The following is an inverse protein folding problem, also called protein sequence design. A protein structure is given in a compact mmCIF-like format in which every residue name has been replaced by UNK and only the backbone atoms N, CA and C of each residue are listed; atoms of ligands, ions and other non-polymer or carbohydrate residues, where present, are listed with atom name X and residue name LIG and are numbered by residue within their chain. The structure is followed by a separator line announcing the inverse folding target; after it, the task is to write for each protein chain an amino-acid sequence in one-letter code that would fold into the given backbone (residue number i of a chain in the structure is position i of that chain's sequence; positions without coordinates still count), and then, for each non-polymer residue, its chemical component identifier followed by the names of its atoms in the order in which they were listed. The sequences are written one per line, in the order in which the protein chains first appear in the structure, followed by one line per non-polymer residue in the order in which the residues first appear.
data_IF_709744313158
#
_entry.id   IF_709744313158
#
_cell.length_a   1.000
_cell.length_b   1.000
_cell.length_c   1.000
_cell.angle_alpha   90.00
_cell.angle_beta   90.00
_cell.angle_gamma   90.00
#
_symmetry.space_group_name_H-M   'P 1'
#
loop_
_entity.id
_entity.type
_entity.pdbx_description
1 polymer ?
#
# COMPACT_ATOMS: atom_id res chain seq x y z
N UNK A 1 31.27 21.58 -18.64
CA UNK A 1 30.57 20.43 -17.70
C UNK A 1 29.87 19.53 -18.84
N UNK A 2 29.58 19.48 -19.86
CA UNK A 2 28.87 18.15 -19.94
C UNK A 2 30.05 16.94 -20.48
N UNK A 3 31.51 17.87 -21.07
CA UNK A 3 32.54 16.82 -21.42
C UNK A 3 33.28 16.17 -20.13
N UNK A 4 33.02 17.04 -18.92
CA UNK A 4 33.40 16.46 -17.79
C UNK A 4 32.32 15.31 -17.44
N UNK A 5 31.37 15.28 -17.41
CA UNK A 5 30.30 14.27 -16.93
C UNK A 5 30.74 12.95 -17.96
N UNK A 6 30.52 13.31 -19.57
CA UNK A 6 30.94 12.02 -20.30
C UNK A 6 32.18 11.52 -19.96
N UNK A 7 33.76 12.52 -19.22
CA UNK A 7 34.44 11.50 -18.96
C UNK A 7 34.91 10.92 -17.76
N UNK A 8 33.65 11.16 -16.95
CA UNK A 8 33.23 10.73 -15.48
C UNK A 8 32.40 9.46 -15.62
N UNK A 9 31.71 9.10 -17.00
CA UNK A 9 30.73 8.14 -16.69
C UNK A 9 31.22 6.91 -17.95
N UNK A 10 32.55 7.42 -18.60
CA UNK A 10 33.43 6.38 -19.34
C UNK A 10 34.42 6.23 -18.72
N UNK A 11 34.73 6.04 -17.32
CA UNK A 11 36.12 5.75 -16.26
C UNK A 11 36.14 4.18 -17.00
N UNK A 12 37.48 3.68 -17.16
CA UNK A 12 38.32 2.50 -17.68
C UNK A 12 37.93 1.63 -16.02
N UNK A 13 38.27 2.76 -14.79
CA UNK A 13 38.19 2.19 -13.46
C UNK A 13 36.91 2.41 -12.62
N UNK A 14 36.46 1.41 -12.16
CA UNK A 14 35.48 1.80 -11.27
C UNK A 14 36.38 1.33 -10.13
N UNK A 15 36.00 2.02 -8.84
CA UNK A 15 36.60 1.84 -7.70
C UNK A 15 36.09 1.26 -6.86
N UNK A 16 34.61 0.81 -7.13
CA UNK A 16 33.95 -0.33 -6.83
C UNK A 16 34.44 -2.11 -7.73
N UNK A 17 35.71 -2.19 -8.06
CA UNK A 17 35.89 -2.76 -9.22
C UNK A 17 35.22 -4.24 -8.91
N UNK A 18 35.81 -4.72 -7.64
CA UNK A 18 34.99 -6.16 -7.37
C UNK A 18 33.63 -6.35 -7.06
N UNK A 19 32.81 -5.04 -7.19
CA UNK A 19 31.32 -5.11 -6.71
C UNK A 19 30.95 -4.76 -8.80
N UNK A 20 31.66 -4.36 -9.98
CA UNK A 20 31.30 -3.56 -11.20
C UNK A 20 31.78 -4.55 -12.03
N UNK A 21 32.63 -5.37 -11.70
CA UNK A 21 33.05 -6.49 -12.96
C UNK A 21 33.28 -8.11 -12.74
N UNK A 22 32.09 -8.64 -12.99
CA UNK A 22 31.41 -10.48 -13.63
C UNK A 22 30.84 -9.63 -14.60
N UNK A 23 31.42 -10.03 -15.61
CA UNK A 23 30.57 -10.47 -17.15
C UNK A 23 29.35 -8.92 -17.68
N UNK A 24 29.50 -8.11 -17.68
CA UNK A 24 29.24 -6.97 -18.19
C UNK A 24 27.75 -7.12 -17.02
N UNK A 25 27.67 -7.12 -16.08
CA UNK A 25 26.98 -7.03 -15.02
C UNK A 25 27.45 -6.54 -13.54
N UNK A 26 27.49 -5.61 -13.21
CA UNK A 26 28.04 -5.12 -12.09
C UNK A 26 27.35 -6.05 -10.57
N UNK A 27 28.19 -7.14 -9.52
CA UNK A 27 27.89 -7.43 -8.48
C UNK A 27 27.15 -6.50 -7.51
N UNK A 28 26.13 -6.79 -7.19
CA UNK A 28 25.23 -6.00 -5.85
C UNK A 28 25.91 -6.84 -4.51
N UNK A 29 26.24 -5.96 -3.96
CA UNK A 29 27.00 -6.19 -3.05
C UNK A 29 26.01 -6.71 -1.93
N UNK A 30 24.88 -6.42 -1.61
CA UNK A 30 24.32 -6.95 -0.53
C UNK A 30 23.05 -8.04 -1.41
N UNK A 31 23.00 -7.93 -2.87
CA UNK A 31 21.53 -9.37 -3.42
C UNK A 31 22.68 -10.28 -4.36
N UNK A 32 23.49 -9.97 -4.35
CA UNK A 32 24.77 -11.02 -5.38
C UNK A 32 25.59 -11.87 -4.72
N UNK A 33 26.64 -10.64 -3.89
CA UNK A 33 27.76 -11.17 -3.32
C UNK A 33 27.52 -12.50 -1.99
N UNK A 34 28.19 -13.50 -2.50
CA UNK A 34 28.14 -15.04 -1.69
C UNK A 34 28.83 -14.33 0.34
N UNK A 35 29.34 -13.27 0.21
CA UNK A 35 30.01 -12.95 1.84
C UNK A 35 28.68 -12.34 2.46
N UNK A 36 27.59 -11.96 1.36
CA UNK A 36 26.48 -11.32 2.07
C UNK A 36 25.39 -12.71 2.49
N UNK A 37 25.62 -13.68 1.39
CA UNK A 37 24.05 -14.75 1.83
C UNK A 37 25.20 -15.95 3.42
N UNK A 38 26.34 -15.37 3.34
CA UNK A 38 26.96 -16.43 4.68
C UNK A 38 26.17 -15.22 5.60
N UNK A 39 26.94 -14.29 5.58
CA UNK A 39 26.26 -13.56 6.64
C UNK A 39 24.90 -13.31 7.59
N UNK A 40 24.04 -13.49 6.22
CA UNK A 40 22.55 -13.85 6.53
C UNK A 40 22.43 -15.11 7.50
N UNK A 41 22.78 -15.98 7.00
CA UNK A 41 22.76 -17.44 7.55
C UNK A 41 22.87 -17.35 9.10
N UNK A 42 24.38 -16.83 9.35
CA UNK A 42 25.27 -16.58 10.54
C UNK A 42 24.52 -15.99 11.70
N UNK A 43 23.86 -14.82 10.92
CA UNK A 43 22.97 -13.88 11.74
C UNK A 43 21.69 -14.61 12.03
N UNK A 44 21.26 -14.63 11.08
CA UNK A 44 19.43 -15.08 11.22
C UNK A 44 19.00 -16.60 11.19
N UNK A 45 19.37 -17.56 12.70
CA UNK A 45 19.20 -18.82 12.47
C UNK A 45 17.43 -19.10 12.82
N UNK A 46 17.80 -20.52 12.28
CA UNK A 46 16.37 -20.70 12.88
C UNK A 46 16.01 -21.18 14.26
N UNK A 47 17.39 -21.20 15.16
CA UNK A 47 17.32 -21.54 16.06
C UNK A 47 16.82 -20.37 17.02
N UNK A 48 16.83 -19.46 17.21
CA UNK A 48 16.56 -18.19 17.66
C UNK A 48 15.38 -17.57 17.35
N UNK A 49 14.79 -18.49 17.04
CA UNK A 49 12.89 -18.04 16.54
C UNK A 49 11.95 -18.93 17.49
N UNK A 50 11.49 -18.69 18.40
CA UNK A 50 10.48 -19.07 19.30
C UNK A 50 9.58 -19.32 18.72
N UNK A 51 8.88 -20.71 18.89
CA UNK A 51 7.65 -21.15 18.51
C UNK A 51 6.00 -20.62 18.89
N UNK A 52 5.69 -19.30 18.23
CA UNK A 52 4.86 -18.64 18.34
C UNK A 52 3.86 -19.18 17.21
N UNK A 53 2.73 -18.67 16.85
CA UNK A 53 1.47 -19.27 15.90
C UNK A 53 1.75 -18.77 14.33
N UNK A 54 3.00 -18.70 14.36
CA UNK A 54 3.90 -18.80 12.74
C UNK A 54 4.72 -19.32 12.48
N UNK A 55 4.79 -19.72 11.29
CA UNK A 55 5.91 -20.83 10.51
C UNK A 55 6.84 -19.92 11.00
N UNK A 56 8.43 -20.52 11.63
CA UNK A 56 9.61 -20.38 12.07
C UNK A 56 10.05 -20.02 10.94
N UNK A 57 9.48 -20.73 9.22
CA UNK A 57 10.61 -20.65 8.36
C UNK A 57 10.03 -18.80 7.44
N UNK A 58 8.63 -18.38 8.15
CA UNK A 58 8.61 -17.23 7.34
C UNK A 58 8.77 -15.92 7.93
N UNK A 59 9.11 -16.58 9.45
CA UNK A 59 9.73 -15.34 10.45
C UNK A 59 10.76 -15.35 10.11
N UNK A 60 11.99 -16.34 9.86
CA UNK A 60 13.27 -16.17 8.99
C UNK A 60 13.52 -15.55 8.06
N UNK A 61 12.52 -15.67 7.30
CA UNK A 61 12.47 -14.93 5.45
C UNK A 61 12.45 -13.47 6.05
N UNK A 62 11.03 -13.11 7.20
CA UNK A 62 10.88 -11.93 7.01
C UNK A 62 12.14 -11.21 7.74
N UNK A 63 12.98 -11.71 9.19
CA UNK A 63 14.28 -10.95 9.65
C UNK A 63 15.13 -11.28 8.74
N UNK A 64 15.52 -11.74 7.73
CA UNK A 64 16.72 -11.57 6.75
C UNK A 64 16.23 -10.48 5.60
N UNK A 65 15.06 -10.38 5.43
CA UNK A 65 15.08 -9.69 4.48
C UNK A 65 14.43 -7.56 5.35
N UNK A 66 14.33 -8.12 6.55
CA UNK A 66 14.40 -6.85 7.02
C UNK A 66 15.87 -6.22 7.39
N UNK A 67 16.64 -7.20 7.65
CA UNK A 67 18.11 -6.79 8.03
C UNK A 67 18.91 -6.55 6.53
N UNK A 68 18.52 -7.35 5.35
CA UNK A 68 19.19 -7.23 4.11
C UNK A 68 18.74 -5.76 3.47
N UNK A 69 17.57 -5.56 3.61
CA UNK A 69 16.86 -4.48 3.41
C UNK A 69 17.39 -2.77 4.03
N UNK A 70 17.30 -2.94 5.49
CA UNK A 70 18.36 -1.66 6.06
C UNK A 70 20.08 -1.79 5.37
N UNK A 71 20.48 -2.82 5.23
CA UNK A 71 21.67 -2.62 4.63
C UNK A 71 21.87 -2.04 3.45
N UNK A 72 20.82 -2.73 2.26
CA UNK A 72 20.60 -1.94 0.77
C UNK A 72 20.16 -0.77 1.18
N UNK A 73 19.51 -0.03 2.39
CA UNK A 73 19.40 1.11 2.26
C UNK A 73 20.61 2.16 2.67
N UNK A 74 21.06 1.58 3.32
CA UNK A 74 23.03 2.24 3.60
C UNK A 74 23.65 2.16 2.66
N UNK A 75 24.03 1.09 1.75
CA UNK A 75 24.56 1.39 0.63
C UNK A 75 24.29 2.19 -0.55
N UNK A 76 22.81 2.55 -0.86
CA UNK A 76 22.01 2.98 -1.28
C UNK A 76 21.81 4.65 -1.35
N UNK A 77 23.12 4.84 -0.42
CA UNK A 77 23.01 6.74 -0.03
C UNK A 77 24.33 7.02 -1.04
N UNK A 78 24.93 6.27 -1.81
CA UNK A 78 25.84 6.79 -2.86
C UNK A 78 27.10 6.58 -2.21
N UNK A 79 28.19 7.05 -2.79
CA UNK A 79 29.45 7.71 -2.71
C UNK A 79 30.14 7.96 -0.73
N UNK A 80 29.00 8.57 -0.53
CA UNK A 80 29.41 8.77 1.13
C UNK A 80 29.38 7.70 1.70
N UNK A 81 28.99 6.25 1.97
CA UNK A 81 28.84 5.32 2.61
C UNK A 81 29.47 4.26 1.54
N UNK A 82 29.62 4.23 -0.03
CA UNK A 82 30.04 3.28 -0.18
C UNK A 82 31.66 3.22 -0.28
N UNK A 83 32.19 4.60 -0.18
CA UNK A 83 33.74 4.79 -0.20
C UNK A 83 34.44 4.19 1.14
N UNK A 84 33.48 4.04 2.10
CA UNK A 84 33.75 4.03 3.47
C UNK A 84 33.92 2.54 3.56
N UNK A 85 32.65 1.67 2.59
CA UNK A 85 32.67 0.22 2.84
C UNK A 85 33.14 -0.76 1.88
N UNK A 86 32.95 -0.35 1.27
CA UNK A 86 33.27 -1.11 -0.46
C UNK A 86 34.27 -0.97 -1.51
N UNK A 87 34.84 0.12 -0.90
CA UNK A 87 36.84 0.48 -0.95
C UNK A 87 37.73 -1.04 -0.99
N UNK A 88 37.44 -1.70 0.14
CA UNK A 88 38.26 -2.86 0.96
C UNK A 88 37.03 -3.81 1.46
N UNK A 89 37.22 -4.95 0.88
CA UNK A 89 36.40 -5.96 1.70
C UNK A 89 36.89 -6.52 2.77
N UNK A 90 37.68 -6.22 3.03
CA UNK A 90 38.20 -6.38 4.89
C UNK A 90 37.18 -5.44 5.67
N UNK A 91 37.29 -4.11 4.99
CA UNK A 91 35.97 -3.34 5.45
C UNK A 91 35.00 -3.88 5.93
N UNK A 92 34.29 -4.31 4.20
CA UNK A 92 33.29 -4.55 4.54
C UNK A 92 32.75 -5.91 5.13
N UNK A 93 33.88 -6.45 5.48
CA UNK A 93 33.48 -7.84 6.41
C UNK A 93 33.68 -7.83 8.06
N UNK A 94 34.13 -6.58 8.44
CA UNK A 94 34.47 -5.93 9.33
C UNK A 94 33.59 -5.61 10.05
N UNK A 95 32.51 -4.46 8.75
CA UNK A 95 30.97 -4.14 9.16
C UNK A 95 29.89 -5.37 9.09
N UNK A 96 29.81 -6.39 8.37
CA UNK A 96 28.97 -7.40 8.97
C UNK A 96 29.08 -8.12 9.69
N UNK A 97 30.85 -8.05 10.67
CA UNK A 97 30.85 -9.13 11.64
C UNK A 97 30.24 -8.49 12.70
N UNK A 98 30.60 -6.58 12.93
CA UNK A 98 30.07 -5.93 14.22
C UNK A 98 28.44 -6.28 13.54
N UNK A 99 27.87 -6.11 12.77
CA UNK A 99 26.28 -6.18 12.69
C UNK A 99 25.97 -7.51 13.20
N UNK A 100 26.75 -8.52 12.60
CA UNK A 100 26.31 -9.99 13.29
C UNK A 100 26.50 -9.88 14.69
N UNK A 101 27.41 -9.86 15.26
CA UNK A 101 27.42 -9.30 16.51
C UNK A 101 26.84 -8.79 17.36
N UNK A 102 26.15 -7.63 17.05
CA UNK A 102 24.84 -6.77 17.99
C UNK A 102 23.39 -7.04 17.46
N UNK A 103 23.70 -8.10 16.86
CA UNK A 103 22.08 -8.57 16.08
C UNK A 103 21.89 -10.11 17.23
N UNK A 104 22.81 -10.42 17.19
CA UNK A 104 22.61 -11.66 18.22
C UNK A 104 22.67 -11.57 19.82
N UNK A 105 23.24 -10.51 19.62
CA UNK A 105 22.62 -9.94 21.78
C UNK A 105 21.60 -9.13 21.54
N UNK A 106 21.30 -8.04 20.52
CA UNK A 106 20.15 -7.29 20.97
C UNK A 106 19.53 -7.26 19.71
N UNK A 107 18.80 -7.88 18.75
CA UNK A 107 18.24 -7.73 17.88
C UNK A 107 17.31 -6.21 17.36
N UNK A 108 16.53 -6.18 18.32
CA UNK A 108 15.30 -4.58 18.14
C UNK A 108 16.78 -3.70 18.44
N UNK A 109 17.61 -3.52 19.43
CA UNK A 109 18.37 -2.18 19.38
C UNK A 109 19.39 -2.09 18.07
N UNK A 110 19.61 -3.32 17.55
CA UNK A 110 20.45 -3.62 16.25
C UNK A 110 19.86 -2.68 15.01
N UNK A 111 18.43 -3.21 15.02
CA UNK A 111 17.60 -2.80 13.64
C UNK A 111 17.12 -0.98 14.16
N UNK A 112 17.24 -0.73 15.27
CA UNK A 112 16.91 0.47 15.85
C UNK A 112 18.37 1.44 15.30
N UNK A 113 19.17 0.71 15.83
CA UNK A 113 20.58 1.45 15.39
C UNK A 113 20.88 2.02 13.82
N UNK A 114 20.69 0.98 12.99
CA UNK A 114 21.16 0.84 11.85
C UNK A 114 19.95 1.98 11.30
N UNK A 115 18.76 1.80 11.58
CA UNK A 115 17.82 2.50 11.30
C UNK A 115 18.01 4.51 11.41
N UNK A 116 18.49 4.28 12.70
CA UNK A 116 18.96 5.54 13.50
C UNK A 116 19.93 6.15 12.03
N UNK A 117 21.51 5.74 12.10
CA UNK A 117 22.52 6.01 11.10
C UNK A 117 21.61 6.51 10.00
N UNK A 118 20.73 5.45 9.20
CA UNK A 118 20.55 5.70 7.98
C UNK A 118 19.53 7.38 7.85
N UNK A 119 18.97 7.69 9.13
CA UNK A 119 18.16 8.58 9.36
C UNK A 119 18.76 10.06 9.12
N UNK A 120 19.86 9.84 9.89
CA UNK A 120 20.70 10.81 10.75
C UNK A 120 21.91 11.28 9.03
N UNK A 121 22.25 9.94 8.57
CA UNK A 121 22.64 10.15 6.35
C UNK A 121 21.15 11.27 6.09
N UNK A 122 20.44 10.51 5.97
CA UNK A 122 19.17 11.19 5.58
C UNK A 122 18.62 12.77 6.05
N UNK A 123 19.34 13.15 7.16
CA UNK A 123 18.71 14.25 8.08
C UNK A 123 17.11 14.30 8.28
N UNK A 124 16.47 12.90 8.47
CA UNK A 124 15.12 12.91 8.32
C UNK A 124 15.03 12.06 9.78
N UNK A 125 13.50 12.45 9.98
CA UNK A 125 12.79 12.13 11.19
C UNK A 125 12.37 10.55 10.93
N UNK A 126 12.59 9.97 12.45
CA UNK A 126 11.98 8.21 12.67
C UNK A 126 10.63 8.34 12.15
N UNK A 127 9.98 7.60 11.95
CA UNK A 127 8.62 6.90 11.76
C UNK A 127 8.52 5.54 10.70
N UNK A 128 8.11 4.78 11.24
CA UNK A 128 8.10 3.71 10.38
C UNK A 128 6.47 2.40 10.14
N UNK A 129 6.46 1.90 9.26
CA UNK A 129 5.65 0.71 8.54
C UNK A 129 4.75 1.39 7.66
N UNK A 130 5.93 0.52 6.34
CA UNK A 130 6.03 0.46 5.06
C UNK A 130 7.53 0.29 4.16
N UNK A 131 7.83 -0.67 3.37
CA UNK A 131 8.99 -0.13 2.80
C UNK A 131 8.69 0.98 1.57
N UNK A 132 9.78 1.99 1.19
CA UNK A 132 9.81 2.96 0.18
C UNK A 132 11.13 3.12 -0.27
N UNK A 133 10.40 3.01 -1.79
CA UNK A 133 11.67 3.42 -2.87
C UNK A 133 11.87 4.65 -3.55
N UNK A 134 12.54 5.36 -3.67
CA UNK A 134 12.52 6.76 -4.81
C UNK A 134 13.33 6.00 -6.05
N UNK A 135 12.69 5.79 -6.98
CA UNK A 135 12.96 5.28 -8.13
C UNK A 135 13.68 6.90 -9.28
N UNK A 136 14.86 6.87 -9.45
CA UNK A 136 15.10 8.17 -10.16
C UNK A 136 15.69 7.89 -11.55
N UNK A 137 16.04 8.26 -12.56
CA UNK A 137 16.36 8.17 -13.94
C UNK A 137 17.78 7.48 -13.82
N UNK A 138 18.72 7.79 -13.01
CA UNK A 138 20.26 7.87 -12.63
C UNK A 138 19.87 6.72 -11.45
N UNK A 139 19.47 6.13 -10.48
CA UNK A 139 19.23 5.52 -9.68
C UNK A 139 18.30 5.29 -8.66
N UNK A 140 18.59 3.99 -7.68
CA UNK A 140 17.13 3.97 -6.94
C UNK A 140 17.45 4.16 -5.97
N UNK A 141 16.88 4.57 -4.71
CA UNK A 141 16.75 5.59 -3.42
C UNK A 141 16.50 4.44 -2.28
N UNK A 142 16.55 3.78 -1.44
CA UNK A 142 16.00 3.13 -0.51
C UNK A 142 15.76 3.80 0.95
N UNK A 143 14.61 4.03 0.89
CA UNK A 143 14.11 4.91 2.08
C UNK A 143 13.71 4.02 3.61
N UNK A 144 13.79 4.58 4.51
CA UNK A 144 13.69 4.08 5.83
C UNK A 144 12.16 3.98 5.94
N UNK A 145 11.72 2.70 6.27
CA UNK A 145 10.16 2.49 6.13
C UNK A 145 9.71 3.72 7.01
N UNK A 146 8.83 3.37 5.99
CA UNK A 146 7.84 5.09 6.67
C UNK A 146 6.15 4.81 7.48
N UNK A 147 5.76 4.96 8.78
CA UNK A 147 4.07 4.77 9.08
C UNK A 147 3.49 4.99 8.42
N UNK A 148 2.62 4.35 7.54
CA UNK A 148 1.34 4.70 6.88
C UNK A 148 0.32 4.21 6.90
N UNK A 149 -0.35 4.51 7.14
CA UNK A 149 -2.13 4.22 7.36
C UNK A 149 -2.30 2.71 6.39
N UNK A 150 -2.83 1.80 6.90
CA UNK A 150 -2.89 0.85 6.15
C UNK A 150 -4.34 0.81 4.77
N UNK A 151 -3.66 0.09 3.64
CA UNK A 151 -5.05 0.66 3.10
C UNK A 151 -5.25 -0.83 2.75
N UNK A 152 -6.37 -1.23 2.09
CA UNK A 152 -6.98 -2.63 1.92
C UNK A 152 -6.37 -3.68 1.19
N UNK A 153 -5.85 -3.29 0.29
CA UNK A 153 -4.74 -4.16 -0.08
C UNK A 153 -3.43 -4.16 0.74
N UNK A 154 -2.94 -3.22 1.38
CA UNK A 154 -1.81 -3.61 2.56
C UNK A 154 -2.54 -4.92 3.26
N UNK A 155 -3.48 -4.38 4.28
CA UNK A 155 -3.88 -5.51 5.07
C UNK A 155 -4.32 -6.82 4.57
N UNK A 156 -4.40 -7.08 3.27
CA UNK A 156 -4.62 -8.18 2.51
C UNK A 156 -3.79 -9.21 2.03
N UNK A 157 -2.57 -8.45 1.56
CA UNK A 157 -1.29 -9.23 0.85
C UNK A 157 -0.09 -8.77 1.40
N UNK A 158 0.11 -8.11 2.66
CA UNK A 158 1.04 -7.27 3.64
C UNK A 158 0.90 -7.55 5.29
N UNK A 159 0.99 -8.80 4.95
CA UNK A 159 0.92 -9.34 6.33
C UNK A 159 1.73 -8.96 7.38
N UNK A 160 3.02 -9.41 6.45
CA UNK A 160 4.07 -9.48 7.40
C UNK A 160 5.32 -7.73 6.99
N UNK A 161 4.71 -6.99 6.62
CA UNK A 161 5.10 -5.93 5.87
C UNK A 161 6.52 -5.75 5.01
N UNK A 162 6.61 -7.13 4.28
CA UNK A 162 7.78 -7.20 3.65
C UNK A 162 7.45 -7.31 2.23
N UNK A 163 5.86 -7.74 1.70
CA UNK A 163 5.62 -8.28 -0.06
C UNK A 163 4.75 -6.89 -0.15
N UNK A 164 4.55 -6.18 0.62
CA UNK A 164 4.69 -4.76 -0.25
C UNK A 164 5.46 -3.71 0.20
N UNK A 165 5.94 -2.89 -0.85
CA UNK A 165 6.47 -1.60 -1.50
C UNK A 165 6.38 -0.54 -1.55
N UNK A 166 6.35 0.75 -1.56
CA UNK A 166 5.63 1.97 -1.79
C UNK A 166 6.94 2.55 -2.70
N UNK A 167 6.69 2.35 -4.10
CA UNK A 167 7.77 3.13 -5.00
C UNK A 167 6.91 4.50 -5.46
N UNK A 168 7.88 5.48 -5.56
CA UNK A 168 7.64 6.73 -5.98
C UNK A 168 8.75 7.61 -7.16
N UNK A 169 8.24 7.99 -8.31
CA UNK A 169 9.22 8.29 -9.41
C UNK A 169 9.72 9.89 -8.93
N UNK A 170 10.94 10.15 -9.15
CA UNK A 170 11.49 11.45 -8.91
C UNK A 170 12.67 11.42 -9.88
N UNK A 171 12.84 12.90 -10.33
CA UNK A 171 13.83 13.35 -10.39
C UNK A 171 14.97 13.35 -9.61
N UNK A 172 16.58 13.38 -10.31
CA UNK A 172 17.79 13.67 -9.62
C UNK A 172 17.42 14.27 -8.15
N UNK A 173 17.00 15.39 -8.71
CA UNK A 173 16.56 16.60 -7.44
C UNK A 173 15.87 16.42 -6.65
N UNK A 174 15.05 15.28 -6.55
CA UNK A 174 13.58 14.60 -5.53
C UNK A 174 12.64 15.29 -5.88
N UNK A 175 12.77 16.16 -7.26
CA UNK A 175 11.14 16.93 -7.53
C UNK A 175 10.68 15.67 -8.24
N UNK A 176 9.57 16.30 -8.75
CA UNK A 176 8.67 15.32 -9.65
C UNK A 176 8.99 15.48 -10.78
N UNK A 177 9.03 14.18 -11.44
CA UNK A 177 9.66 13.98 -13.03
C UNK A 177 8.45 14.85 -14.02
N UNK A 178 8.82 16.23 -14.50
CA UNK A 178 7.97 16.91 -15.53
C UNK A 178 8.13 16.51 -16.77
N UNK A 179 7.73 16.58 -18.08
CA UNK A 179 8.29 16.56 -19.66
C UNK A 179 9.18 17.89 -19.64
N UNK A 180 8.88 19.06 -18.88
CA UNK A 180 9.16 20.64 -19.28
C UNK A 180 10.48 20.21 -18.45
N UNK A 181 10.94 19.41 -17.76
CA UNK A 181 12.43 19.50 -16.97
C UNK A 181 13.22 18.39 -17.07
N UNK A 182 12.55 17.40 -17.13
CA UNK A 182 13.08 16.23 -17.51
C UNK A 182 12.46 15.58 -18.20
N UNK A 183 13.52 15.38 -19.37
CA UNK A 183 12.91 14.79 -20.96
C UNK A 183 11.77 13.79 -21.41
N UNK A 184 10.82 13.76 -22.30
CA UNK A 184 9.94 13.02 -22.12
C UNK A 184 10.24 11.76 -22.48
N UNK A 185 11.76 11.04 -23.37
CA UNK A 185 12.35 9.79 -23.59
C UNK A 185 12.41 9.52 -22.42
N UNK A 186 13.24 10.45 -21.27
CA UNK A 186 13.68 9.82 -19.93
C UNK A 186 12.61 9.08 -18.94
N UNK A 187 11.50 10.20 -19.15
CA UNK A 187 10.81 9.62 -17.94
C UNK A 187 9.95 8.28 -19.08
N UNK A 188 9.81 8.45 -20.02
CA UNK A 188 8.91 7.15 -20.73
C UNK A 188 9.84 5.72 -20.07
N UNK A 189 11.55 5.90 -20.92
CA UNK A 189 12.21 4.74 -20.22
C UNK A 189 12.56 4.32 -19.04
N UNK A 190 12.66 5.34 -17.92
CA UNK A 190 12.19 4.84 -16.42
C UNK A 190 11.19 4.40 -16.16
N UNK A 191 9.85 5.03 -16.66
CA UNK A 191 8.17 4.08 -15.97
C UNK A 191 8.35 2.87 -17.17
N UNK A 192 8.50 2.69 -17.87
CA UNK A 192 8.23 1.25 -18.91
C UNK A 192 9.19 0.27 -18.22
N UNK A 193 10.77 0.62 -18.17
CA UNK A 193 11.86 -0.56 -17.17
C UNK A 193 10.93 -0.80 -15.89
N UNK A 194 10.33 -0.15 -14.84
CA UNK A 194 10.03 -0.29 -13.85
C UNK A 194 8.87 -0.73 -13.69
N UNK A 195 7.92 -0.20 -14.13
CA UNK A 195 6.15 -0.75 -14.56
C UNK A 195 5.94 -1.75 -15.32
N UNK A 196 6.98 -2.23 -16.32
CA UNK A 196 6.66 -3.48 -17.43
C UNK A 196 7.31 -4.64 -15.95
N UNK A 197 9.05 -4.46 -15.88
CA UNK A 197 10.09 -5.31 -15.61
C UNK A 197 10.12 -5.65 -14.13
N UNK A 198 9.37 -4.31 -13.56
CA UNK A 198 9.22 -4.19 -12.10
C UNK A 198 10.95 -3.65 -11.44
N UNK A 199 10.86 -4.59 -9.89
CA UNK A 199 12.13 -3.55 -9.31
C UNK A 199 12.49 -4.72 -8.16
N UNK A 200 13.60 -5.49 -8.25
CA UNK A 200 14.48 -6.75 -7.43
C UNK A 200 14.76 -5.45 -6.08
N UNK A 201 13.92 -5.68 -5.33
CA UNK A 201 14.69 -5.50 -3.65
C UNK A 201 14.83 -6.33 -2.43
N UNK A 202 16.20 -6.67 -2.09
CA UNK A 202 16.66 -7.36 -0.92
C UNK A 202 16.06 -8.93 -1.53
N UNK A 203 16.66 -9.35 -2.69
CA UNK A 203 16.59 -10.43 -3.42
C UNK A 203 15.02 -10.92 -3.39
N UNK A 204 14.23 -10.22 -3.44
CA UNK A 204 12.62 -10.39 -3.70
C UNK A 204 12.08 -9.44 -5.46
N UNK A 205 11.37 -10.41 -6.15
CA UNK A 205 11.06 -9.20 -7.13
C UNK A 205 9.58 -8.67 -6.66
N UNK A 206 9.84 -7.50 -6.99
CA UNK A 206 7.97 -6.65 -7.15
C UNK A 206 7.96 -6.36 -8.36
N UNK A 207 6.48 -6.00 -8.42
CA UNK A 207 5.84 -5.74 -9.89
C UNK A 207 4.60 -4.60 -9.75
N UNK A 208 4.80 -3.80 -10.76
CA UNK A 208 3.70 -2.96 -10.12
C UNK A 208 2.13 -3.44 -9.59
N UNK A 209 1.56 -3.17 -8.59
CA UNK A 209 -0.25 -3.34 -8.53
C UNK A 209 -0.90 -2.25 -8.65
N UNK A 210 -1.03 -1.16 -8.00
CA UNK A 210 -1.94 0.01 -8.49
C UNK A 210 -1.47 1.13 -7.79
N UNK A 211 -2.03 2.10 -8.17
CA UNK A 211 -1.96 3.45 -7.74
C UNK A 211 -3.19 4.10 -7.24
N UNK A 212 -3.32 4.64 -5.86
CA UNK A 212 -4.45 5.43 -5.41
C UNK A 212 -4.11 6.87 -6.21
N UNK A 213 -5.29 7.77 -6.32
CA UNK A 213 -5.67 9.29 -6.93
C UNK A 213 -4.27 9.74 -6.07
N UNK A 214 -4.45 9.96 -5.20
CA UNK A 214 -3.44 10.71 -4.38
C UNK A 214 -1.44 10.33 -4.82
N UNK A 215 -1.39 8.62 -4.68
CA UNK A 215 -0.22 8.45 -5.11
C UNK A 215 -0.07 8.84 -6.56
N UNK A 216 -0.72 9.09 -7.40
CA UNK A 216 -0.82 9.09 -9.13
C UNK A 216 -0.42 10.71 -9.03
N UNK A 217 -0.60 11.56 -8.43
CA UNK A 217 -0.48 12.70 -7.96
C UNK A 217 0.66 13.08 -7.49
N UNK A 218 1.48 12.64 -6.65
CA UNK A 218 2.69 12.29 -6.34
C UNK A 218 4.06 11.27 -7.02
N UNK A 219 3.29 11.01 -8.25
CA UNK A 219 4.52 10.00 -8.96
C UNK A 219 4.44 8.87 -8.00
N UNK A 220 3.47 8.08 -7.32
CA UNK A 220 3.87 7.15 -6.55
C UNK A 220 2.87 6.06 -6.93
N UNK A 221 3.08 4.54 -6.12
CA UNK A 221 2.33 3.36 -6.74
C UNK A 221 3.02 2.14 -5.95
N UNK A 222 1.86 1.19 -5.41
CA UNK A 222 2.17 0.57 -4.65
C UNK A 222 3.09 -0.39 -5.67
N UNK A 223 3.93 -1.52 -5.49
CA UNK A 223 4.12 -2.67 -6.00
C UNK A 223 4.29 -4.34 -4.73
N UNK A 224 3.90 -4.96 -5.37
CA UNK A 224 3.60 -6.41 -4.39
C UNK A 224 4.73 -7.31 -5.00
N UNK A 225 5.21 -8.37 -4.44
CA UNK A 225 5.80 -9.52 -4.91
C UNK A 225 5.31 -10.01 -6.13
N UNK A 226 6.17 -10.13 -6.53
CA UNK A 226 5.42 -10.91 -8.09
C UNK A 226 4.76 -12.34 -7.93
N UNK A 227 5.77 -13.28 -6.75
CA UNK A 227 6.10 -14.88 -6.98
C UNK A 227 6.66 -14.84 -5.41
N UNK A 228 6.10 -15.95 -4.89
CA UNK A 228 6.90 -16.88 -3.79
C UNK A 228 8.16 -17.38 -4.25
N UNK A 229 9.38 -17.76 -3.33
CA UNK A 229 10.13 -18.45 -4.09
C UNK A 229 10.03 -20.03 -4.15
N UNK A 230 8.36 -20.67 -3.62
CA UNK A 230 7.86 -21.91 -3.60
C UNK A 230 8.04 -21.90 -5.11
N UNK A 231 6.92 -20.95 -5.97
CA UNK A 231 6.69 -21.10 -6.96
C UNK A 231 7.17 -20.61 -8.23
N UNK A 232 8.83 -20.09 -7.86
CA UNK A 232 9.30 -19.90 -8.52
C UNK A 232 10.16 -21.04 -8.32
N UNK A 233 10.79 -21.84 -7.75
CA UNK A 233 11.32 -23.22 -7.74
C UNK A 233 10.38 -24.44 -8.46
N UNK A 234 9.11 -24.34 -8.16
CA UNK A 234 8.03 -24.65 -9.41
C UNK A 234 7.96 -24.65 -11.02
N UNK A 235 8.15 -22.96 -10.87
CA UNK A 235 8.61 -22.61 -12.65
C UNK A 235 9.54 -23.24 -13.12
N UNK A 236 10.83 -23.25 -12.33
CA UNK A 236 12.44 -23.59 -12.82
C UNK A 236 11.94 -25.24 -12.96
N UNK A 237 12.05 -25.97 -12.00
CA UNK A 237 11.54 -27.40 -12.71
C UNK A 237 10.75 -27.89 -13.30
N UNK A 238 9.54 -27.21 -13.97
CA UNK A 238 8.30 -27.31 -14.89
C UNK A 238 9.12 -26.86 -16.50
N UNK A 239 10.07 -25.88 -16.14
CA UNK A 239 9.97 -25.03 -17.55
C UNK A 239 11.69 -25.13 -17.57
N UNK A 240 12.70 -25.50 -16.90
CA UNK A 240 14.00 -25.73 -16.92
C UNK A 240 14.36 -24.26 -17.14
N UNK A 241 14.17 -23.46 -17.18
CA UNK A 241 14.41 -22.07 -17.54
C UNK A 241 14.09 -20.77 -16.11
N UNK A 242 14.48 -19.98 -15.96
CA UNK A 242 13.80 -18.44 -15.25
C UNK A 242 12.77 -17.95 -16.02
N UNK A 243 11.44 -17.60 -15.20
CA UNK A 243 10.89 -17.02 -15.18
C UNK A 243 10.98 -15.53 -16.32
N UNK A 244 10.24 -15.43 -17.28
CA UNK A 244 9.85 -13.70 -18.27
C UNK A 244 10.17 -12.89 -16.87
N UNK A 245 10.19 -11.49 -17.00
CA UNK A 245 10.42 -10.22 -16.40
C UNK A 245 8.78 -9.75 -16.23
N UNK A 246 7.90 -10.81 -17.34
CA UNK A 246 6.33 -10.23 -17.17
C UNK A 246 5.75 -10.88 -15.84
N UNK A 247 6.59 -12.30 -15.21
CA UNK A 247 5.72 -13.74 -14.54
C UNK A 247 5.32 -12.80 -13.65
N UNK A 248 4.23 -12.81 -13.25
CA UNK A 248 3.69 -12.33 -11.87
C UNK A 248 2.26 -12.62 -11.07
N UNK A 249 2.20 -13.89 -10.83
CA UNK A 249 1.28 -14.82 -10.67
C UNK A 249 -0.07 -14.03 -9.47
N UNK A 250 1.32 -13.71 -8.32
CA UNK A 250 0.49 -13.01 -7.32
C UNK A 250 0.14 -11.82 -7.66
N UNK A 251 0.76 -10.94 -8.22
CA UNK A 251 0.02 -9.84 -8.98
C UNK A 251 -1.68 -9.84 -9.75
N UNK A 252 -1.64 -11.14 -10.44
CA UNK A 252 -2.49 -10.93 -10.97
C UNK A 252 -3.55 -11.47 -10.39
N UNK A 253 -3.60 -12.76 -9.54
CA UNK A 253 -4.35 -13.03 -8.17
C UNK A 253 -4.97 -11.72 -7.54
N UNK A 254 -3.98 -10.96 -7.34
CA UNK A 254 -4.28 -9.70 -6.33
C UNK A 254 -5.34 -8.86 -6.93
N UNK A 255 -5.37 -8.89 -8.44
CA UNK A 255 -5.87 -7.76 -9.32
C UNK A 255 -7.08 -8.55 -9.24
N UNK A 256 -7.44 -9.62 -9.69
CA UNK A 256 -8.54 -10.36 -10.01
C UNK A 256 -9.65 -10.29 -8.10
N UNK A 257 -9.11 -10.30 -7.23
CA UNK A 257 -9.27 -10.17 -6.05
C UNK A 257 -9.84 -8.77 -5.94
N UNK A 258 -8.85 -7.84 -6.31
CA UNK A 258 -9.10 -6.22 -6.17
C UNK A 258 -10.66 -5.66 -6.86
N UNK A 259 -10.99 -6.70 -7.97
CA UNK A 259 -12.60 -5.99 -8.24
C UNK A 259 -12.58 -6.98 -10.09
N UNK A 260 -13.58 -6.68 -10.46
CA UNK A 260 -13.93 -7.41 -11.68
C UNK A 260 -13.60 -5.78 -13.09
N UNK A 261 -12.01 -5.88 -13.37
CA UNK A 261 -11.85 -4.97 -14.29
C UNK A 261 -11.89 -5.16 -15.94
N UNK A 262 -12.39 -6.54 -16.10
CA UNK A 262 -12.60 -7.10 -17.57
C UNK A 262 -13.85 -6.16 -18.26
N UNK A 263 -14.44 -5.80 -17.64
CA UNK A 263 -15.74 -4.50 -18.07
C UNK A 263 -15.63 -3.52 -18.33
N UNK A 264 -14.88 -3.04 -17.63
CA UNK A 264 -14.29 -0.97 -17.84
C UNK A 264 -13.60 -1.15 -19.19
N UNK A 265 -14.15 -0.50 -20.28
CA UNK A 265 -14.02 -0.05 -21.69
C UNK A 265 -12.49 0.93 -21.74
N UNK A 266 -12.57 1.85 -20.10
CA UNK A 266 -11.57 2.73 -20.90
C UNK A 266 -10.69 2.70 -19.53
N UNK A 267 -9.04 2.61 -19.78
CA UNK A 267 -7.92 2.81 -18.47
C UNK A 267 -8.07 3.91 -17.98
N UNK A 268 -8.07 4.93 -17.95
CA UNK A 268 -8.38 5.67 -17.16
C UNK A 268 -9.33 5.64 -15.73
N UNK A 269 -10.66 5.38 -16.15
CA UNK A 269 -11.88 4.72 -15.53
C UNK A 269 -11.41 3.64 -14.75
N UNK A 270 -10.67 2.53 -15.31
CA UNK A 270 -10.04 1.39 -14.66
C UNK A 270 -9.13 1.85 -13.52
N UNK A 271 -8.22 2.47 -13.82
CA UNK A 271 -6.95 2.70 -12.87
C UNK A 271 -8.00 3.72 -12.12
N UNK A 272 -8.81 4.32 -12.41
CA UNK A 272 -8.90 5.07 -11.02
C UNK A 272 -10.21 4.37 -9.88
N UNK A 273 -10.63 3.50 -10.71
CA UNK A 273 -11.30 2.42 -9.68
C UNK A 273 -10.54 1.40 -9.18
N UNK A 274 -9.52 0.89 -9.69
CA UNK A 274 -8.36 -0.06 -9.14
C UNK A 274 -7.47 1.10 -7.94
N UNK A 275 -7.74 2.12 -8.15
CA UNK A 275 -6.95 2.97 -7.11
C UNK A 275 -8.05 3.36 -5.96
N UNK A 276 -8.85 2.87 -6.18
CA UNK A 276 -9.87 3.20 -4.76
C UNK A 276 -9.79 2.20 -3.79
N UNK A 277 -8.81 1.00 -3.88
CA UNK A 277 -8.46 -0.24 -2.73
C UNK A 277 -7.34 -0.04 -2.65
N UNK A 278 -6.33 1.45 -3.04
CA UNK A 278 -5.13 1.85 -2.36
C UNK A 278 -5.46 2.91 -1.44
N UNK A 279 -6.54 3.24 -1.68
CA UNK A 279 -6.61 4.96 -0.49
C UNK A 279 -6.63 4.21 0.73
N UNK A 280 -5.84 5.27 1.57
CA UNK A 280 -5.77 4.78 3.23
C UNK A 280 -6.69 5.60 3.74
N UNK A 281 -7.16 4.35 5.02
CA UNK A 281 -8.38 4.48 5.33
C UNK A 281 -8.32 3.38 7.03
N UNK A 282 -8.89 4.34 8.24
CA UNK A 282 -9.39 3.50 9.12
C UNK A 282 -10.25 2.20 8.86
N UNK A 283 -10.16 1.20 9.29
CA UNK A 283 -11.29 0.26 9.45
C UNK A 283 -11.86 0.31 10.70
N UNK A 284 -13.03 0.64 10.68
CA UNK A 284 -14.24 0.45 12.08
C UNK A 284 -14.62 -1.06 12.54
N UNK A 285 -14.34 -0.92 13.50
CA UNK A 285 -14.56 -2.18 14.82
C UNK A 285 -15.82 -2.22 14.21
N UNK A 286 -17.05 -1.61 14.32
CA UNK A 286 -18.35 -1.62 14.09
C UNK A 286 -18.98 -2.51 13.08
N UNK A 287 -19.06 -3.37 13.09
CA UNK A 287 -19.74 -5.02 11.99
C UNK A 287 -21.06 -4.20 11.55
N UNK A 288 -21.52 -4.02 10.25
CA UNK A 288 -23.04 -3.55 9.80
C UNK A 288 -23.39 -5.16 8.77
N UNK A 289 -24.58 -5.37 9.95
CA UNK A 289 -25.53 -6.20 8.86
C UNK A 289 -26.14 -5.75 7.78
N UNK A 290 -26.41 -6.15 6.71
CA UNK A 290 -27.05 -6.37 5.42
C UNK A 290 -28.36 -5.18 6.09
N UNK A 291 -29.14 -5.48 6.98
CA UNK A 291 -30.45 -5.27 7.39
C UNK A 291 -29.99 -3.64 8.41
N UNK A 292 -28.89 -3.35 8.53
CA UNK A 292 -28.38 -2.12 9.37
C UNK A 292 -28.07 -1.11 8.10
N UNK A 293 -28.34 -1.44 7.22
CA UNK A 293 -28.25 -0.09 5.92
C UNK A 293 -28.65 -0.55 4.34
N UNK A 294 -29.48 0.71 3.90
CA UNK A 294 -30.02 0.46 2.66
C UNK A 294 -29.37 2.32 1.52
N UNK A 295 -30.24 1.56 0.82
CA UNK A 295 -30.17 3.15 -0.59
C UNK A 295 -31.49 3.53 -0.37
N UNK A 296 -31.35 4.97 -0.21
CA UNK A 296 -32.74 6.10 -0.10
C UNK A 296 -32.70 6.48 -1.38
N UNK A 297 -33.29 8.16 -2.02
CA UNK A 297 -33.52 8.19 -2.73
C UNK A 297 -32.19 9.29 -3.26
N UNK A 298 -31.94 9.96 -4.19
CA UNK A 298 -31.33 11.28 -4.58
C UNK A 298 -32.40 12.24 -4.01
N UNK A 299 -31.96 13.79 -3.70
CA UNK A 299 -32.73 15.09 -3.17
C UNK A 299 -32.17 15.72 -4.87
N UNK A 300 -32.92 15.83 -5.46
CA UNK A 300 -33.37 16.39 -7.01
C UNK A 300 -33.67 17.50 -7.19
N UNK A 301 -33.48 18.84 -7.28
CA UNK A 301 -34.20 19.87 -8.27
C UNK A 301 -33.80 21.00 -8.56
N UNK A 302 -34.58 22.33 -9.31
CA UNK A 302 -34.16 23.19 -10.38
C UNK A 302 -33.50 22.42 -11.41
N UNK A 303 -32.64 22.84 -12.28
CA UNK A 303 -31.82 22.52 -13.55
C UNK A 303 -30.88 23.89 -13.85
N UNK A 304 -29.62 23.45 -14.38
CA UNK A 304 -28.97 24.30 -15.16
C UNK A 304 -29.55 24.70 -16.47
N UNK A 305 -28.79 25.60 -16.97
CA UNK A 305 -29.33 26.31 -18.20
C UNK A 305 -29.40 25.81 -19.21
N UNK A 306 -29.01 24.53 -19.56
CA UNK A 306 -29.37 23.07 -20.41
C UNK A 306 -30.49 22.17 -19.89
N UNK A 307 -31.38 22.78 -18.93
CA UNK A 307 -32.66 21.57 -18.23
C UNK A 307 -31.83 20.36 -17.86
N UNK A 308 -30.45 19.94 -17.33
CA UNK A 308 -30.19 19.26 -16.53
C UNK A 308 -30.41 19.32 -15.05
N UNK A 309 -30.77 18.13 -14.35
CA UNK A 309 -31.58 18.62 -12.62
C UNK A 309 -30.37 18.64 -12.29
N UNK A 310 -30.18 19.09 -10.95
CA UNK A 310 -29.49 19.53 -10.14
C UNK A 310 -29.19 17.89 -8.95
N UNK A 311 -28.53 17.17 -8.74
CA UNK A 311 -28.55 16.72 -7.66
C UNK A 311 -27.91 16.94 -6.14
N UNK A 312 -28.60 17.94 -5.15
CA UNK A 312 -28.32 18.48 -4.39
C UNK A 312 -27.82 17.20 -3.33
N UNK A 313 -28.12 16.07 -3.15
CA UNK A 313 -27.61 15.11 -1.98
C UNK A 313 -26.74 14.36 -2.71
N UNK A 314 -25.83 15.41 -3.61
CA UNK A 314 -24.57 14.03 -4.65
C UNK A 314 -23.51 13.66 -3.52
N UNK A 315 -23.26 12.73 -2.99
CA UNK A 315 -22.54 11.94 -2.75
C UNK A 315 -22.54 12.00 -0.85
N UNK A 316 -23.57 12.63 -0.68
CA UNK A 316 -23.97 12.70 0.95
C UNK A 316 -25.46 11.58 1.18
N UNK A 317 -24.63 10.82 2.33
CA UNK A 317 -25.67 10.12 2.72
C UNK A 317 -26.07 10.61 4.65
N UNK A 318 -26.78 9.58 5.64
CA UNK A 318 -26.81 9.58 6.76
C UNK A 318 -26.23 9.08 7.84
N UNK A 319 -25.64 8.79 9.04
CA UNK A 319 -25.52 8.08 9.76
C UNK A 319 -26.00 8.48 10.90
N UNK A 320 -26.19 7.19 11.57
CA UNK A 320 -27.16 7.05 13.21
C UNK A 320 -25.71 7.63 14.05
N UNK A 321 -26.36 8.77 15.58
CA UNK A 321 -25.66 9.20 15.70
C UNK A 321 -24.98 7.85 17.17
N UNK A 322 -25.79 6.64 17.40
CA UNK A 322 -25.21 5.83 18.11
C UNK A 322 -23.91 5.49 17.30
N UNK A 323 -23.69 5.03 16.05
CA UNK A 323 -22.70 4.55 15.54
C UNK A 323 -21.62 5.22 15.15
N UNK A 324 -21.74 6.87 14.89
CA UNK A 324 -21.31 7.78 15.21
C UNK A 324 -20.24 7.89 16.60
N UNK A 325 -20.83 7.59 17.39
CA UNK A 325 -20.21 7.97 18.77
C UNK A 325 -19.21 6.19 19.32
N UNK A 326 -19.88 5.20 18.96
CA UNK A 326 -19.27 3.64 18.49
C UNK A 326 -17.70 3.94 17.62
N UNK A 327 -17.97 4.83 16.68
CA UNK A 327 -16.82 5.30 15.88
C UNK A 327 -16.24 5.80 16.21
N UNK A 328 -16.30 7.32 16.84
CA UNK A 328 -15.53 8.01 17.57
C UNK A 328 -14.91 7.43 19.07
N UNK A 329 -15.71 6.70 19.48
CA UNK A 329 -14.43 5.70 20.70
C UNK A 329 -13.54 4.89 19.79
N UNK A 330 -13.83 4.21 18.79
CA UNK A 330 -12.94 2.97 17.99
C UNK A 330 -11.88 4.09 17.31
N UNK A 331 -12.21 5.37 17.10
CA UNK A 331 -11.09 6.08 16.68
C UNK A 331 -10.30 6.82 17.73
N UNK A 332 -10.45 7.05 18.44
CA UNK A 332 -9.53 7.14 20.24
C UNK A 332 -9.72 9.03 20.12
N UNK A 333 -11.08 9.16 19.79
CA UNK A 333 -11.12 11.23 19.50
C UNK A 333 -11.54 11.36 20.60
N UNK A 334 -11.59 10.63 21.95
CA UNK A 334 -11.85 11.53 22.87
C UNK A 334 -13.70 11.89 23.18
N UNK A 335 -13.81 12.39 24.00
CA UNK A 335 -15.23 13.52 23.82
C UNK A 335 -15.61 14.20 22.84
N UNK A 336 -15.11 13.73 21.37
CA UNK A 336 -14.95 14.83 20.34
C UNK A 336 -16.59 13.52 19.30
N UNK A 337 -17.45 13.59 18.74
CA UNK A 337 -18.18 12.82 18.10
C UNK A 337 -18.11 13.83 16.81
N UNK A 338 -17.55 13.51 15.56
CA UNK A 338 -17.37 14.12 14.71
C UNK A 338 -19.04 14.21 13.72
N UNK A 339 -19.47 15.58 13.32
CA UNK A 339 -20.37 15.70 12.88
C UNK A 339 -21.02 15.26 11.48
N UNK A 340 -19.16 14.86 10.61
CA UNK A 340 -19.58 13.75 9.45
C UNK A 340 -18.56 12.62 9.17
N UNK A 341 -18.47 11.87 8.24
CA UNK A 341 -17.15 11.29 8.10
C UNK A 341 -17.12 10.94 6.72
N UNK A 342 -15.51 10.67 6.08
CA UNK A 342 -15.62 10.49 4.32
C UNK A 342 -15.64 8.55 4.62
N UNK A 343 -15.93 8.08 3.69
CA UNK A 343 -16.74 6.88 3.86
C UNK A 343 -15.64 6.11 2.15
N UNK A 344 -15.56 4.97 2.65
CA UNK A 344 -15.66 3.57 1.76
C UNK A 344 -15.98 2.59 1.83
N UNK A 345 -17.14 1.69 1.29
CA UNK A 345 -17.99 0.98 1.53
C UNK A 345 -18.42 0.14 0.78
N UNK A 346 -18.25 -1.29 0.15
CA UNK A 346 -18.27 -1.85 -1.13
C UNK A 346 -18.31 -1.70 -2.16
N UNK A 347 -17.95 -0.44 -2.12
CA UNK A 347 -17.65 0.25 -4.07
C UNK A 347 -18.85 1.51 -4.10
N UNK A 348 -19.38 1.75 -2.88
CA UNK A 348 -19.71 2.60 -2.56
C UNK A 348 -19.08 4.02 -2.19
N UNK A 349 -18.60 5.41 -2.21
CA UNK A 349 -17.64 6.45 -1.70
C UNK A 349 -18.53 7.60 -1.55
N UNK A 350 -18.52 8.27 -0.16
CA UNK A 350 -18.95 9.39 -0.14
C UNK A 350 -18.72 10.18 1.24
N UNK A 351 -19.63 11.21 1.29
CA UNK A 351 -19.71 11.87 2.89
C UNK A 351 -20.78 10.86 3.77
N UNK A 352 -20.75 10.38 4.65
CA UNK A 352 -22.36 10.43 5.67
C UNK A 352 -22.15 11.53 6.60
N UNK A 353 -23.14 12.18 7.12
CA UNK A 353 -23.46 13.27 7.99
C UNK A 353 -24.51 12.74 8.94
N UNK A 354 -23.64 13.03 10.57
CA UNK A 354 -25.06 12.36 11.66
C UNK A 354 -26.13 12.65 11.61
N UNK A 355 -27.17 12.13 11.89
CA UNK A 355 -28.74 12.48 11.78
C UNK A 355 -29.19 11.25 12.42
N UNK A 356 -29.57 11.99 14.37
CA UNK A 356 -29.95 11.57 15.09
C UNK A 356 -31.47 10.83 15.19
N UNK A 357 -32.33 11.13 13.75
CA UNK A 357 -33.52 10.58 13.09
C UNK A 357 -33.13 9.35 13.00
N UNK A 358 -32.36 8.56 12.26
CA UNK A 358 -32.09 7.12 12.66
C UNK A 358 -32.23 6.14 13.92
N UNK A 359 -31.56 6.89 15.11
CA UNK A 359 -31.79 6.52 16.03
C UNK A 359 -33.47 6.26 16.78
N UNK A 360 -34.07 7.81 16.94
CA UNK A 360 -35.59 8.21 17.09
C UNK A 360 -36.41 7.28 16.28
N UNK A 361 -36.25 6.79 14.99
CA UNK A 361 -37.32 5.70 14.71
C UNK A 361 -36.92 4.83 14.95
N UNK A 362 -35.96 4.42 14.86
CA UNK A 362 -35.03 2.59 15.63
C UNK A 362 -36.38 2.56 17.43
N UNK A 363 -35.85 3.68 17.98
CA UNK A 363 -36.06 3.80 19.51
C UNK A 363 -38.07 3.76 19.23
N UNK A 364 -38.55 4.98 18.40
CA UNK A 364 -39.86 4.44 18.38
C UNK A 364 -40.66 3.11 18.23
N UNK A 365 -39.93 2.80 16.95
CA UNK A 365 -40.67 1.46 16.32
C UNK A 365 -40.46 0.14 17.41
N UNK A 366 -39.35 0.33 18.09
CA UNK A 366 -38.94 -0.40 19.59
C UNK A 366 -39.92 -0.21 20.48
N UNK A 367 -40.39 1.07 21.03
CA UNK A 367 -41.48 1.48 22.41
C UNK A 367 -42.75 0.85 21.42
N UNK A 368 -43.02 1.00 20.44
CA UNK A 368 -44.38 1.04 20.05
C UNK A 368 -44.71 -0.92 19.52
N UNK A 369 -43.16 -1.37 19.71
CA UNK A 369 -43.52 -2.67 19.41
C UNK A 369 -43.86 -3.00 17.80
N UNK A 370 -43.41 -1.93 17.10
CA UNK A 370 -44.01 -2.10 15.39
C UNK A 370 -42.67 -3.03 14.80
N UNK A 371 -43.62 -4.17 13.88
CA UNK A 371 -42.78 -5.05 12.69
C UNK A 371 -42.24 -4.12 11.73
N UNK A 372 -41.06 -4.90 11.44
CA UNK A 372 -39.98 -4.33 10.65
C UNK A 372 -40.64 -4.59 9.29
N UNK A 373 -40.55 -3.33 8.31
CA UNK A 373 -41.06 -3.37 6.80
C UNK A 373 -40.18 -4.44 5.86
N UNK A 374 -40.91 -5.30 5.59
CA UNK A 374 -40.58 -6.22 4.76
C UNK A 374 -39.72 -6.12 3.26
N UNK A 375 -40.38 -4.90 2.90
CA UNK A 375 -40.29 -4.37 1.46
C UNK A 375 -38.33 -3.47 1.27
N UNK A 376 -38.52 -2.94 2.31
CA UNK A 376 -37.47 -1.90 1.66
C UNK A 376 -36.30 -1.72 2.45
N UNK A 377 -36.32 -2.37 4.13
CA UNK A 377 -35.34 -2.11 4.90
C UNK A 377 -34.84 -3.31 6.08
N UNK A 378 -35.82 -4.12 5.92
CA UNK A 378 -35.41 -5.26 6.78
C UNK A 378 -35.55 -5.15 7.85
N UNK A 379 -35.39 -4.20 8.81
CA UNK A 379 -35.22 -4.09 10.51
C UNK A 379 -35.55 -2.31 10.16
N UNK A 380 -35.35 -2.08 11.75
CA UNK A 380 -36.15 -0.66 12.25
C UNK A 380 -34.63 -0.09 12.40
N UNK A 381 -33.63 -1.08 12.90
CA UNK A 381 -32.17 -0.67 13.19
C UNK A 381 -31.50 -0.78 12.38
N UNK A 382 -31.77 0.97 11.59
CA UNK A 382 -31.16 1.57 10.86
C UNK A 382 -29.96 2.44 11.20
N UNK A 383 -28.65 1.48 11.12
CA UNK A 383 -27.78 2.58 11.01
C UNK A 383 -26.88 3.75 10.46
N UNK A 384 -27.36 3.43 8.79
CA UNK A 384 -26.83 4.00 7.54
C UNK A 384 -27.99 4.31 6.56
N UNK A 385 -27.61 5.21 6.07
CA UNK A 385 -28.50 5.01 4.52
C UNK A 385 -27.73 6.02 3.64
N UNK A 386 -27.84 5.40 2.89
CA UNK A 386 -26.72 5.97 1.72
C UNK A 386 -27.62 6.81 0.42
N UNK A 387 -27.26 7.07 -0.20
CA UNK A 387 -27.95 7.75 -1.78
C UNK A 387 -27.27 6.84 -3.17
N UNK A 388 -27.61 6.92 -4.15
CA UNK A 388 -27.58 6.12 -5.19
C UNK A 388 -26.37 6.61 -6.07
N UNK A 389 -26.33 8.42 -5.98
CA UNK A 389 -24.88 8.97 -6.07
C UNK A 389 -23.66 8.77 -5.89
N UNK A 390 -23.65 7.42 -4.61
CA UNK A 390 -22.46 7.27 -3.87
C UNK A 390 -21.83 6.03 -4.27
N UNK A 391 -23.20 5.11 -5.35
CA UNK A 391 -22.50 3.86 -5.69
C UNK A 391 -21.45 4.55 -6.89
N UNK A 392 -20.42 3.68 -6.89
CA UNK A 392 -19.53 4.42 -8.03
C UNK A 392 -18.93 2.66 -8.35
N UNK A 393 -19.37 1.74 -8.28
CA UNK A 393 -19.29 0.11 -9.00
C UNK A 393 -19.61 -0.83 -8.19
N UNK A 394 -19.76 -1.77 -8.70
CA UNK A 394 -20.31 -3.09 -8.66
C UNK A 394 -19.00 -4.48 -8.40
N UNK A 395 -19.14 -5.16 -6.90
CA UNK A 395 -18.25 -5.77 -6.49
C UNK A 395 -18.92 -7.40 -7.32
N UNK A 396 -18.03 -8.09 -7.04
CA UNK A 396 -18.68 -9.97 -7.67
C UNK A 396 -19.42 -11.16 -6.56
N UNK A 397 -19.29 -10.22 -5.62
CA UNK A 397 -20.07 -10.72 -4.63
C UNK A 397 -21.97 -10.54 -4.19
N UNK A 398 -21.97 -9.75 -5.03
CA UNK A 398 -23.44 -9.30 -5.03
C UNK A 398 -24.19 -9.70 -6.28
N UNK A 399 -24.01 -11.09 -6.68
CA UNK A 399 -25.03 -11.23 -7.74
C UNK A 399 -25.66 -12.50 -7.26
N UNK A 400 -25.43 -13.21 -6.23
CA UNK A 400 -25.40 -14.04 -5.86
C UNK A 400 -26.49 -13.80 -4.46
N UNK A 401 -25.82 -12.61 -3.54
CA UNK A 401 -26.76 -12.10 -2.71
C UNK A 401 -28.24 -11.66 -3.20
N UNK A 402 -28.39 -11.11 -4.29
CA UNK A 402 -29.30 -10.58 -5.26
C UNK A 402 -30.99 -11.19 -5.04
N UNK A 403 -30.30 -12.68 -4.75
CA UNK A 403 -31.38 -13.73 -5.41
C UNK A 403 -31.59 -14.90 -4.22
N UNK A 404 -30.10 -14.66 -3.53
CA UNK A 404 -30.77 -16.10 -2.25
C UNK A 404 -31.02 -15.79 -0.66
N UNK A 405 -32.06 -16.14 -0.55
CA UNK A 405 -32.87 -16.09 0.90
C UNK A 405 -31.77 -17.10 1.40
N UNK A 406 -30.23 -17.38 1.96
CA UNK A 406 -30.23 -18.42 2.99
C UNK A 406 -29.31 -17.39 3.94
N UNK A 407 -29.40 -18.40 5.18
CA UNK A 407 -28.80 -17.74 6.41
C UNK A 407 -27.54 -18.38 6.61
N UNK A 408 -26.56 -17.98 6.73
CA UNK A 408 -25.08 -18.12 7.69
C UNK A 408 -24.07 -17.81 6.65
N UNK A 409 -22.97 -17.36 7.37
CA UNK A 409 -21.25 -17.37 7.32
C UNK A 409 -20.80 -15.64 6.97
N UNK A 410 -21.25 -15.47 6.06
CA UNK A 410 -21.16 -13.82 5.60
C UNK A 410 -21.71 -12.87 5.75
N UNK A 411 -22.03 -12.21 6.88
CA UNK A 411 -23.35 -11.14 7.14
C UNK A 411 -22.80 -9.85 7.62
N UNK A 412 -21.33 -9.64 7.95
CA UNK A 412 -20.91 -8.11 8.26
C UNK A 412 -19.66 -8.11 7.69
N UNK A 413 -20.19 -6.45 7.13
CA UNK A 413 -19.31 -5.70 6.91
C UNK A 413 -18.77 -4.64 7.49
N UNK A 414 -17.60 -4.17 7.39
CA UNK A 414 -16.51 -3.56 8.27
C UNK A 414 -16.73 -2.10 7.00
N UNK A 415 -17.32 -0.96 7.55
CA UNK A 415 -16.63 0.34 7.32
C UNK A 415 -15.25 1.11 7.45
N UNK A 416 -15.22 1.47 5.97
CA UNK A 416 -13.74 2.78 6.11
C UNK A 416 -13.72 3.96 5.97
N UNK A 417 -13.49 4.62 7.46
CA UNK A 417 -13.89 6.03 7.51
C UNK A 417 -12.15 6.61 7.88
N UNK A 418 -12.67 8.42 7.67
CA UNK A 418 -12.08 9.07 7.72
C UNK A 418 -12.31 10.55 8.06
N UNK A 419 -11.94 10.70 9.27
CA UNK A 419 -12.59 11.60 9.69
C UNK A 419 -12.35 13.11 9.07
N UNK A 420 -13.28 13.86 8.90
CA UNK A 420 -12.84 15.60 8.33
C UNK A 420 -13.33 16.09 9.30
N UNK A 421 -11.65 16.79 10.01
CA UNK A 421 -11.23 17.39 11.04
C UNK A 421 -11.12 19.22 10.24
N UNK A 422 -11.93 19.37 9.66
CA UNK A 422 -11.67 21.24 9.15
C UNK A 422 -12.60 21.73 9.13
N UNK A 423 -12.22 23.06 9.76
CA UNK A 423 -13.13 24.45 8.89
C UNK A 423 -13.21 24.67 7.95
N UNK A 424 -13.37 23.67 6.85
CA UNK A 424 -13.28 23.90 5.46
C UNK A 424 -14.68 23.79 4.61
N UNK A 425 -15.12 24.65 4.34
CA UNK A 425 -16.42 24.68 3.54
C UNK A 425 -16.36 23.39 2.52
N UNK A 426 -17.19 22.93 2.30
CA UNK A 426 -17.34 22.17 1.32
C UNK A 426 -17.68 22.40 0.17
N UNK A 427 -16.89 22.64 -0.39
CA UNK A 427 -17.08 23.01 -1.81
C UNK A 427 -17.23 21.44 -2.41
N UNK A 428 -18.76 21.06 -2.58
CA UNK A 428 -19.14 20.38 -3.26
C UNK A 428 -19.09 20.84 -5.01
N UNK A 429 -18.15 20.63 -6.08
CA UNK A 429 -18.46 21.29 -7.25
C UNK A 429 -19.27 20.46 -8.17
#
# INVERSE_FOLDING_TARGET
MVKLVDKLYFATHCPYGYWADQGNDGVNAVTEDSTMEVFLKDTVRKSDVDKAERSISDVVKERRFSLKYLIQCLISRGAIVKDQLLLDKSIWIMFLKIINFCYLQAREACLCALERLITMIDERKRIGSIIKLVITPSRIIYVVPETIMANRALRKYDHDGTRMIRVTFRDDDNLPMRSNKTSARLIEKTLKKYLGDGVKVAGRNFGYLGSSNSQMRDSGAYFLEKYSNMMLTEYREKNHRDPPSTWQPKIVEARHFLGRFTQIESVPKLMARLGQCFTQTRKVSALLQRENYFTGYDFIGGSDKQGKEYIFSDGVGIISKNLAIEIAKDMQLGNCVPSCFQFRFRGMKGVVVVDPILDEISSWAKRFNIEPPQMKFGSWDVKLMFRPSQIKGIRSVTINEAYETSPKEHRFCQIQLKTIVSTTIIKVG
#
